data_IF_356780622679
#
_entry.id   IF_356780622679
#
_cell.length_a   1.000
_cell.length_b   1.000
_cell.length_c   1.000
_cell.angle_alpha   90.00
_cell.angle_beta   90.00
_cell.angle_gamma   90.00
#
_symmetry.space_group_name_H-M   'P 1'
#
loop_
_entity.id
_entity.type
_entity.pdbx_description
1 polymer ?
#
# COMPACT_ATOMS: atom_id res chain seq x y z
N UNK A 1 1.67 -1.39 5.58
CA UNK A 1 2.78 -0.28 6.04
C UNK A 1 3.45 -0.13 4.13
N UNK A 2 3.75 1.46 4.09
CA UNK A 2 3.76 1.94 2.56
C UNK A 2 5.32 1.59 2.29
N UNK A 3 5.98 0.69 1.53
CA UNK A 3 7.41 0.47 0.74
C UNK A 3 7.89 0.04 1.98
N UNK A 4 7.79 -1.16 2.42
CA UNK A 4 8.10 -1.99 3.51
C UNK A 4 8.15 -3.17 3.02
N UNK A 5 8.67 -3.98 3.31
CA UNK A 5 8.43 -5.93 2.98
C UNK A 5 7.06 -6.43 4.13
N UNK A 6 6.67 -6.67 3.38
CA UNK A 6 5.03 -6.80 4.01
C UNK A 6 4.90 -8.59 3.71
N UNK A 7 5.72 -9.51 5.12
CA UNK A 7 5.31 -10.95 4.78
C UNK A 7 4.06 -11.23 5.03
N UNK A 8 3.90 -12.31 4.14
CA UNK A 8 2.20 -12.96 4.17
C UNK A 8 2.21 -13.51 6.14
N UNK A 9 1.15 -13.02 6.53
CA UNK A 9 0.70 -13.20 8.09
C UNK A 9 0.77 -14.61 8.18
N UNK A 10 1.18 -15.29 9.04
CA UNK A 10 1.46 -16.73 9.47
C UNK A 10 -0.11 -17.87 9.07
N UNK A 11 0.34 -18.88 8.50
CA UNK A 11 -1.17 -19.34 8.46
C UNK A 11 -2.17 -18.96 7.05
N UNK A 12 -1.77 -17.75 6.20
CA UNK A 12 -2.13 -17.16 5.08
C UNK A 12 -1.83 -17.33 4.05
N UNK A 13 -2.46 -17.98 3.09
CA UNK A 13 -1.66 -17.39 1.66
C UNK A 13 -2.14 -16.49 0.84
N UNK A 14 -2.16 -16.68 -0.59
CA UNK A 14 -2.51 -14.97 -1.02
C UNK A 14 -3.98 -15.43 -1.42
N UNK A 15 -4.43 -16.32 -1.89
CA UNK A 15 -5.91 -16.82 -2.09
C UNK A 15 -6.90 -16.34 -0.91
N UNK A 16 -6.13 -16.72 0.42
CA UNK A 16 -7.26 -17.01 1.49
C UNK A 16 -7.16 -15.23 1.69
N UNK A 17 -5.82 -14.64 1.41
CA UNK A 17 -6.08 -12.91 1.84
C UNK A 17 -6.65 -12.62 0.87
N UNK A 18 -6.75 -12.70 -0.08
CA UNK A 18 -7.46 -12.08 -1.49
C UNK A 18 -8.61 -12.34 -0.78
N UNK A 19 -9.85 -13.24 -0.38
CA UNK A 19 -10.93 -13.54 -0.31
C UNK A 19 -11.26 -12.88 1.18
N UNK A 20 -10.46 -12.88 1.84
CA UNK A 20 -10.40 -11.98 2.98
C UNK A 20 -11.26 -10.62 3.09
N UNK A 21 -9.92 -10.15 1.64
CA UNK A 21 -9.79 -8.26 1.56
C UNK A 21 -11.43 -8.18 0.52
N UNK A 22 -12.12 -9.26 0.10
CA UNK A 22 -13.11 -9.31 -1.26
C UNK A 22 -14.05 -9.30 0.37
N UNK A 23 -14.67 -10.22 1.20
CA UNK A 23 -14.99 -10.02 2.28
C UNK A 23 -15.39 -9.32 3.10
N UNK A 24 -14.52 -8.49 3.56
CA UNK A 24 -14.04 -6.99 4.24
C UNK A 24 -14.76 -5.92 3.65
N UNK A 25 -13.82 -5.79 2.73
CA UNK A 25 -14.59 -4.55 1.73
C UNK A 25 -14.98 -4.13 0.44
N UNK A 26 -16.47 -5.43 0.35
CA UNK A 26 -16.68 -5.38 -0.94
C UNK A 26 -16.78 -4.26 -1.35
N UNK A 27 -16.00 -4.14 -2.62
CA UNK A 27 -16.29 -2.95 -3.77
C UNK A 27 -16.04 -1.45 -3.02
N UNK A 28 -15.07 -1.29 -2.18
CA UNK A 28 -14.48 0.14 -1.74
C UNK A 28 -13.16 0.19 -2.86
N UNK A 29 -12.70 1.50 -3.18
CA UNK A 29 -11.99 2.07 -3.72
C UNK A 29 -11.55 3.44 -2.80
N UNK A 30 -10.29 3.90 -2.74
CA UNK A 30 -9.76 5.22 -2.92
C UNK A 30 -8.87 5.80 -3.72
N UNK A 31 -9.04 7.18 -4.45
CA UNK A 31 -8.51 7.73 -4.86
C UNK A 31 -6.87 8.21 -4.70
N UNK A 32 -6.07 7.65 -5.47
CA UNK A 32 -4.52 7.25 -5.68
C UNK A 32 -3.71 8.24 -6.54
N UNK A 33 -2.78 9.12 -6.30
CA UNK A 33 -2.06 9.83 -7.18
C UNK A 33 -1.64 9.32 -8.45
N UNK A 34 -1.24 7.68 -7.81
CA UNK A 34 -0.07 6.95 -8.91
C UNK A 34 -0.30 5.72 -8.46
N UNK A 35 -0.30 4.73 -9.56
CA UNK A 35 -0.37 3.47 -9.43
C UNK A 35 1.39 2.92 -9.38
N UNK A 36 1.27 1.69 -9.32
CA UNK A 36 2.15 0.98 -9.07
C UNK A 36 2.17 -0.17 -10.67
N UNK A 37 3.06 -0.19 -10.98
CA UNK A 37 3.20 -1.16 -12.69
C UNK A 37 3.12 -2.70 -12.05
N UNK A 38 3.03 -3.01 -10.90
CA UNK A 38 3.09 -4.60 -10.95
C UNK A 38 2.06 -5.37 -11.11
N UNK A 39 0.79 -4.50 -11.05
CA UNK A 39 -0.81 -4.74 -10.89
C UNK A 39 -1.37 -3.76 -11.24
N UNK A 40 -1.69 -2.97 -12.26
CA UNK A 40 -2.55 -2.11 -12.77
C UNK A 40 -3.29 -2.68 -14.15
N UNK A 41 -4.83 -2.17 -13.77
CA UNK A 41 -5.69 -2.29 -14.75
C UNK A 41 -6.22 -0.94 -15.52
N UNK A 42 -5.55 -0.87 -16.81
CA UNK A 42 -6.16 0.86 -17.52
C UNK A 42 -7.44 -0.07 -18.28
N UNK A 43 -8.50 1.10 -18.40
CA UNK A 43 -9.39 0.67 -19.15
C UNK A 43 -9.21 1.20 -20.75
N UNK A 44 -9.42 0.18 -22.11
CA UNK A 44 -9.41 0.60 -23.17
C UNK A 44 -9.51 2.33 -23.69
N UNK A 45 -10.78 2.62 -23.48
CA UNK A 45 -11.29 4.02 -23.14
C UNK A 45 -10.13 5.08 -22.62
N UNK A 46 -9.70 5.03 -21.44
CA UNK A 46 -8.51 5.77 -20.93
C UNK A 46 -7.00 5.89 -21.94
N UNK A 47 -6.76 4.60 -22.10
CA UNK A 47 -5.78 4.24 -23.27
C UNK A 47 -5.95 5.18 -24.27
N UNK A 48 -7.00 5.43 -24.85
CA UNK A 48 -7.55 5.56 -26.34
C UNK A 48 -7.34 7.38 -25.74
N UNK A 49 -7.79 7.55 -24.69
CA UNK A 49 -7.55 9.27 -24.71
C UNK A 49 -6.30 10.10 -24.14
N UNK A 50 -5.67 9.34 -23.05
CA UNK A 50 -4.53 9.70 -22.51
C UNK A 50 -3.28 9.31 -23.15
N UNK A 51 -3.59 8.02 -24.27
CA UNK A 51 -2.35 7.69 -25.05
C UNK A 51 -1.64 6.14 -24.24
N UNK A 52 -0.32 6.21 -24.79
CA UNK A 52 0.27 4.74 -24.14
C UNK A 52 1.23 5.38 -22.77
N UNK A 53 1.97 4.64 -22.61
CA UNK A 53 3.28 5.05 -21.50
C UNK A 53 4.12 5.68 -22.26
N UNK A 54 5.13 6.60 -21.45
CA UNK A 54 6.07 7.58 -22.38
C UNK A 54 7.64 6.27 -22.31
N UNK A 55 7.64 5.55 -22.74
CA UNK A 55 8.89 5.26 -22.81
C UNK A 55 9.84 6.05 -23.25
N UNK A 56 9.80 6.92 -24.54
CA UNK A 56 11.06 7.52 -24.69
C UNK A 56 11.50 8.27 -23.63
N UNK A 57 10.50 9.43 -22.95
CA UNK A 57 11.43 9.92 -21.56
C UNK A 57 12.09 9.07 -20.50
N UNK A 58 11.17 7.85 -20.20
CA UNK A 58 11.41 7.27 -18.94
C UNK A 58 12.26 5.57 -18.76
N UNK A 59 12.12 5.65 -20.19
CA UNK A 59 12.55 4.20 -20.87
C UNK A 59 12.40 3.31 -20.23
N UNK A 60 12.92 1.60 -19.70
CA UNK A 60 11.64 0.98 -19.39
C UNK A 60 12.17 0.69 -17.31
N UNK A 61 11.14 0.76 -16.86
CA UNK A 61 11.23 0.14 -15.26
C UNK A 61 10.77 1.05 -14.52
N UNK A 62 10.78 2.80 -14.67
CA UNK A 62 10.34 3.29 -13.43
C UNK A 62 9.69 5.10 -14.19
N UNK A 63 8.95 5.05 -14.05
CA UNK A 63 8.25 6.66 -14.02
C UNK A 63 6.88 6.41 -15.09
N UNK A 64 7.11 5.72 -15.85
CA UNK A 64 6.16 5.62 -17.32
C UNK A 64 4.69 5.60 -16.22
N UNK A 65 4.90 4.75 -15.74
CA UNK A 65 3.25 4.40 -14.78
C UNK A 65 2.79 5.64 -13.86
N UNK A 66 3.92 6.47 -13.36
CA UNK A 66 3.75 7.62 -12.20
C UNK A 66 3.13 8.50 -13.40
N UNK A 67 3.91 8.73 -14.81
CA UNK A 67 3.34 9.70 -15.79
C UNK A 67 2.01 9.68 -16.49
N UNK A 68 1.73 8.28 -16.54
CA UNK A 68 0.44 7.83 -17.36
C UNK A 68 -0.59 8.35 -16.27
N UNK A 69 -0.13 7.92 -14.60
CA UNK A 69 -1.76 8.21 -13.91
C UNK A 69 -1.61 9.63 -13.62
N UNK A 70 -0.69 10.24 -13.46
CA UNK A 70 -0.90 12.21 -13.84
C UNK A 70 -1.37 12.46 -14.78
N UNK A 71 -0.88 11.57 -16.80
CA UNK A 71 -1.81 12.40 -17.58
C UNK A 71 -3.43 11.82 -17.40
N UNK A 72 -3.41 10.89 -16.63
CA UNK A 72 -4.98 10.39 -16.92
C UNK A 72 -5.83 11.09 -15.89
N UNK A 73 -5.07 11.73 -14.42
CA UNK A 73 -5.89 12.52 -13.28
C UNK A 73 -6.18 13.65 -14.40
N UNK A 74 -5.01 14.59 -15.14
CA UNK A 74 -5.56 16.08 -15.66
C UNK A 74 -6.46 15.45 -16.74
N UNK A 75 -6.47 14.74 -17.64
CA UNK A 75 -7.70 14.58 -18.72
C UNK A 75 -8.96 13.96 -18.07
N UNK A 76 -9.08 14.01 -16.41
CA UNK A 76 -10.32 14.05 -15.44
C UNK A 76 -10.90 12.50 -15.32
N UNK A 77 -9.89 11.61 -15.53
CA UNK A 77 -9.90 10.10 -15.29
C UNK A 77 -9.47 9.79 -13.39
N UNK A 78 -9.91 8.66 -12.85
CA UNK A 78 -9.55 8.58 -11.53
C UNK A 78 -8.40 7.45 -11.64
N UNK A 79 -7.31 7.56 -10.45
CA UNK A 79 -6.48 6.09 -10.61
C UNK A 79 -7.15 5.82 -9.11
N UNK A 80 -7.58 4.59 -8.96
CA UNK A 80 -8.50 3.96 -8.19
C UNK A 80 -7.57 2.65 -7.40
N UNK A 81 -7.12 2.75 -5.86
CA UNK A 81 -6.75 1.93 -5.23
C UNK A 81 -7.85 0.94 -4.84
N UNK A 82 -8.05 -0.16 -4.86
CA UNK A 82 -9.08 -1.45 -4.80
C UNK A 82 -8.70 -1.87 -3.67
N UNK A 83 -9.55 -1.83 -2.56
CA UNK A 83 -9.61 -1.90 -1.10
C UNK A 83 -10.02 -3.64 -0.81
N UNK A 84 -10.70 -4.33 -2.20
CA UNK A 84 -11.25 -5.30 -1.84
C UNK A 84 -10.21 -6.55 -2.79
N UNK A 85 -9.00 -6.31 -3.07
CA UNK A 85 -8.51 -6.94 -3.81
C UNK A 85 -6.57 -7.05 -2.97
N UNK A 86 -6.30 -8.32 -3.02
CA UNK A 86 -4.99 -8.42 -2.50
C UNK A 86 -4.54 -9.11 -3.32
N UNK A 87 -3.33 -8.51 -3.92
CA UNK A 87 -2.00 -8.97 -4.66
C UNK A 87 -1.12 -9.14 -3.32
N UNK A 88 0.03 -10.16 -4.23
CA UNK A 88 1.29 -10.45 -3.40
C UNK A 88 2.45 -9.77 -4.58
N UNK A 89 3.20 -9.08 -4.11
CA UNK A 89 4.41 -8.38 -4.47
C UNK A 89 5.64 -8.62 -4.38
N UNK A 90 6.06 -9.91 -5.07
CA UNK A 90 7.40 -9.84 -4.41
C UNK A 90 8.74 -8.72 -5.37
N UNK A 91 8.78 -7.78 -4.35
CA UNK A 91 9.73 -7.07 -4.58
C UNK A 91 10.84 -7.71 -4.83
N UNK A 92 11.68 -7.04 -6.04
CA UNK A 92 13.46 -6.52 -6.34
C UNK A 92 13.59 -7.93 -7.08
N UNK A 93 12.82 -8.80 -7.60
CA UNK A 93 12.96 -9.47 -8.55
C UNK A 93 13.18 -9.01 -9.78
N UNK A 94 12.54 -7.90 -10.57
CA UNK A 94 13.03 -7.43 -11.85
C UNK A 94 14.01 -6.48 -11.91
N UNK A 95 14.23 -5.51 -10.40
CA UNK A 95 15.30 -4.85 -10.05
C UNK A 95 15.93 -5.25 -9.11
N UNK A 96 17.55 -5.17 -9.34
CA UNK A 96 18.34 -5.12 -7.98
C UNK A 96 17.70 -3.52 -6.95
N UNK A 97 17.41 -3.92 -5.46
CA UNK A 97 17.04 -3.10 -5.11
C UNK A 97 18.91 -2.08 -4.42
N UNK A 98 18.51 -0.73 -5.24
CA UNK A 98 19.57 0.41 -5.06
C UNK A 98 18.85 1.51 -5.97
N UNK A 99 18.61 2.73 -5.49
CA UNK A 99 18.66 4.27 -6.19
C UNK A 99 19.20 4.29 -7.16
N UNK A 100 18.92 2.93 -8.53
CA UNK A 100 19.90 3.26 -9.92
C UNK A 100 19.90 4.34 -10.83
N UNK A 101 21.18 4.63 -11.34
CA UNK A 101 20.93 6.24 -12.00
C UNK A 101 19.54 6.25 -12.67
N UNK A 102 19.44 5.35 -13.08
CA UNK A 102 18.18 5.14 -13.94
C UNK A 102 16.85 5.97 -13.15
N UNK A 103 16.40 5.07 -12.14
CA UNK A 103 15.76 5.79 -11.34
C UNK A 103 15.79 7.18 -10.86
N UNK A 104 17.01 7.30 -10.91
CA UNK A 104 17.43 8.94 -10.31
C UNK A 104 16.91 9.64 -11.82
N UNK A 105 17.47 9.62 -12.71
CA UNK A 105 16.46 10.56 -14.23
C UNK A 105 14.84 10.02 -14.38
N UNK A 106 14.61 8.94 -14.29
CA UNK A 106 13.63 8.89 -13.83
C UNK A 106 12.68 10.06 -13.09
N UNK A 107 13.30 10.15 -12.35
CA UNK A 107 12.63 10.84 -11.15
C UNK A 107 12.69 12.42 -11.07
N UNK A 108 13.82 12.85 -12.05
CA UNK A 108 14.05 14.04 -12.52
C UNK A 108 13.08 14.40 -13.73
N UNK A 109 13.03 13.67 -15.05
CA UNK A 109 11.95 13.86 -15.53
C UNK A 109 10.86 13.83 -15.18
N UNK A 110 10.31 12.85 -14.10
CA UNK A 110 9.11 13.36 -13.41
C UNK A 110 8.72 14.72 -12.97
N UNK A 111 9.84 14.62 -11.52
CA UNK A 111 9.18 16.28 -10.96
C UNK A 111 9.48 17.63 -12.43
N UNK A 112 10.38 17.39 -13.78
CA UNK A 112 10.14 18.28 -14.43
C UNK A 112 8.60 17.99 -15.41
N UNK A 113 7.75 17.44 -15.60
CA UNK A 113 6.34 17.33 -16.31
C UNK A 113 5.38 16.89 -15.40
N UNK A 114 5.35 17.10 -13.87
CA UNK A 114 4.44 16.84 -13.04
C UNK A 114 4.93 17.51 -11.71
N UNK A 115 5.50 18.91 -11.79
CA UNK A 115 6.06 19.33 -10.97
C UNK A 115 5.04 19.20 -9.10
N UNK A 116 4.09 19.22 -8.80
CA UNK A 116 2.97 18.90 -8.27
C UNK A 116 2.98 17.48 -7.65
N UNK A 117 3.57 16.53 -8.43
CA UNK A 117 3.46 14.78 -7.85
C UNK A 117 3.87 14.44 -6.77
N UNK A 118 5.31 14.81 -6.63
CA UNK A 118 5.93 14.40 -4.68
C UNK A 118 5.02 15.23 -3.76
N UNK A 119 4.55 16.28 -3.70
CA UNK A 119 3.57 16.46 -3.28
C UNK A 119 2.30 16.19 -2.64
N UNK A 120 1.46 16.01 -3.74
CA UNK A 120 0.40 14.92 -4.17
C UNK A 120 0.72 13.68 -3.09
N UNK A 121 1.49 12.80 -3.47
CA UNK A 121 2.18 11.28 -3.09
C UNK A 121 2.62 11.89 -1.33
N UNK A 122 2.98 12.82 -1.24
CA UNK A 122 3.52 13.12 0.55
C UNK A 122 1.72 13.40 0.98
N UNK A 123 1.39 14.28 0.58
CA UNK A 123 -0.24 14.21 0.84
C UNK A 123 -0.95 12.95 1.52
N UNK A 124 -1.10 11.91 0.39
CA UNK A 124 -1.82 10.79 -0.02
C UNK A 124 -0.85 10.07 1.09
N UNK A 125 0.42 10.05 1.16
CA UNK A 125 1.17 8.76 2.41
C UNK A 125 0.10 9.32 3.52
N UNK A 126 0.51 10.57 3.92
CA UNK A 126 0.05 11.46 5.11
C UNK A 126 -1.36 11.41 5.73
N UNK A 127 -2.32 11.46 5.00
CA UNK A 127 -3.62 10.99 5.17
C UNK A 127 -3.94 9.85 5.34
N UNK A 128 -3.12 8.92 4.09
CA UNK A 128 -3.94 7.02 4.54
C UNK A 128 -5.10 6.81 4.04
N UNK A 129 -5.82 7.12 3.24
CA UNK A 129 -7.17 6.82 3.17
C UNK A 129 -7.72 5.90 3.18
N UNK A 130 -7.13 4.61 2.89
CA UNK A 130 -6.71 3.11 2.54
C UNK A 130 -6.40 2.45 4.39
N UNK A 131 -6.02 3.12 5.26
CA UNK A 131 -6.05 2.85 6.68
C UNK A 131 -7.14 2.00 6.97
N UNK A 132 -8.02 2.52 7.45
CA UNK A 132 -8.88 1.98 8.28
C UNK A 132 -9.94 0.48 7.04
N UNK A 133 -9.59 0.55 6.19
CA UNK A 133 -9.69 -0.76 5.19
C UNK A 133 -8.85 -1.79 5.63
N UNK A 134 -8.00 -1.84 5.68
CA UNK A 134 -6.24 -2.54 6.37
C UNK A 134 -7.09 -3.40 7.65
N UNK A 135 -7.25 -2.23 8.78
CA UNK A 135 -7.43 -2.12 10.30
C UNK A 135 -8.76 -3.54 10.16
N UNK A 136 -9.77 -2.87 9.25
CA UNK A 136 -10.71 -3.91 9.12
C UNK A 136 -10.43 -4.95 8.75
N UNK A 137 -9.15 -5.28 7.55
CA UNK A 137 -8.99 -6.89 7.65
C UNK A 137 -7.92 -7.43 8.69
N UNK A 138 -7.26 -6.77 9.38
CA UNK A 138 -6.65 -7.40 10.78
C UNK A 138 -7.34 -7.54 12.00
N UNK A 139 -8.80 -7.07 11.55
CA UNK A 139 -9.53 -7.43 12.91
C UNK A 139 -10.14 -8.78 12.40
N UNK A 140 -10.61 -8.69 10.74
CA UNK A 140 -11.45 -9.82 10.57
C UNK A 140 -10.15 -11.23 10.59
N UNK A 141 -8.64 -10.86 10.33
CA UNK A 141 -7.73 -12.09 10.40
C UNK A 141 -7.69 -12.70 11.95
N UNK A 142 -8.14 -12.04 12.67
CA UNK A 142 -8.15 -11.63 14.23
C UNK A 142 -9.20 -12.83 14.83
N UNK A 143 -9.78 -12.33 14.24
CA UNK A 143 -11.64 -13.19 14.47
C UNK A 143 -11.40 -14.49 13.91
N UNK A 144 -10.55 -14.37 12.59
CA UNK A 144 -10.59 -16.49 12.31
C UNK A 144 -9.51 -16.92 13.13
N UNK A 145 -8.79 -16.30 13.66
CA UNK A 145 -7.95 -16.61 14.42
C UNK A 145 -8.26 -17.89 15.81
N UNK A 146 -9.04 -17.22 16.31
CA UNK A 146 -9.65 -17.83 17.27
C UNK A 146 -8.56 -17.44 18.49
N UNK A 147 -7.29 -16.83 18.44
CA UNK A 147 -6.88 -16.07 19.35
C UNK A 147 -7.34 -15.14 20.42
N UNK A 148 -7.50 -15.27 21.77
CA UNK A 148 -7.74 -14.48 22.67
C UNK A 148 -7.21 -12.78 22.66
N UNK A 149 -7.63 -11.73 22.48
CA UNK A 149 -7.33 -10.38 22.16
C UNK A 149 -7.00 -9.47 23.17
N UNK A 150 -5.79 -9.06 23.39
CA UNK A 150 -5.96 -8.51 24.50
C UNK A 150 -5.65 -7.12 24.12
N UNK A 151 -6.36 -6.16 24.38
CA UNK A 151 -6.70 -4.55 23.54
C UNK A 151 -6.05 -3.33 25.37
N UNK A 152 -4.91 -3.55 25.31
CA UNK A 152 -4.29 -2.30 25.81
C UNK A 152 -4.21 -0.88 25.42
N UNK A 153 -5.23 -0.17 26.26
CA UNK A 153 -4.96 1.36 26.06
C UNK A 153 -4.12 1.89 27.05
N UNK A 154 -3.19 2.88 25.95
CA UNK A 154 -1.93 3.19 26.80
C UNK A 154 -1.96 4.99 26.40
N UNK A 155 -1.65 5.65 27.75
CA UNK A 155 -0.87 6.98 27.18
C UNK A 155 0.30 6.80 25.95
N UNK A 156 0.53 8.14 25.62
CA UNK A 156 1.77 8.25 24.54
C UNK A 156 3.21 8.71 24.78
N UNK A 157 3.13 8.44 26.50
CA UNK A 157 4.09 8.79 27.22
C UNK A 157 4.79 7.40 27.57
N UNK A 158 5.89 7.67 26.89
CA UNK A 158 7.54 6.14 28.21
C UNK A 158 7.35 5.93 29.19
N UNK A 159 6.97 4.69 29.93
CA UNK A 159 7.35 4.93 31.29
C UNK A 159 6.92 3.66 31.39
N UNK A 160 6.55 3.32 32.99
CA UNK A 160 6.30 1.86 33.76
C UNK A 160 5.00 1.06 33.10
N UNK A 161 3.71 2.08 32.97
CA UNK A 161 2.62 1.27 32.03
C UNK A 161 3.16 0.35 30.75
N UNK A 162 3.99 1.23 29.97
CA UNK A 162 4.10 0.77 28.42
C UNK A 162 5.30 -0.29 28.64
N UNK A 163 6.25 -0.41 29.61
CA UNK A 163 7.55 -1.63 30.36
C UNK A 163 6.28 -2.86 30.25
N UNK A 164 5.37 -2.25 31.31
CA UNK A 164 4.72 -3.63 32.20
C UNK A 164 3.66 -4.18 30.70
N UNK A 165 3.31 -3.51 29.93
CA UNK A 165 2.25 -4.33 28.89
C UNK A 165 3.46 -4.84 27.91
N UNK A 166 4.53 -4.25 27.72
CA UNK A 166 5.04 -4.96 26.58
C UNK A 166 6.19 -6.36 26.87
N UNK A 167 6.29 -6.08 28.71
CA UNK A 167 6.15 -7.79 29.27
C UNK A 167 5.44 -8.89 29.07
N UNK A 168 4.14 -8.10 29.77
CA UNK A 168 2.68 -9.46 29.36
C UNK A 168 2.67 -9.95 28.38
N UNK A 169 2.81 -8.92 27.44
CA UNK A 169 2.70 -9.48 25.97
C UNK A 169 4.19 -10.37 25.40
N UNK A 170 4.84 -10.47 25.98
CA UNK A 170 6.24 -11.30 26.16
C UNK A 170 5.78 -12.62 26.47
N UNK A 171 5.22 -12.65 28.00
CA UNK A 171 4.95 -13.85 28.36
C UNK A 171 3.59 -14.56 27.85
N UNK A 172 2.73 -13.84 27.48
CA UNK A 172 1.86 -14.67 26.40
C UNK A 172 1.93 -14.29 24.65
N UNK A 173 2.86 -14.52 24.78
CA UNK A 173 3.01 -14.62 22.99
C UNK A 173 2.86 -16.20 22.78
N UNK A 174 1.91 -16.40 21.69
CA UNK A 174 1.40 -17.40 21.16
C UNK A 174 0.07 -17.89 21.58
N UNK A 175 -0.18 -17.15 22.80
CA UNK A 175 -1.52 -17.33 24.06
C UNK A 175 -2.62 -16.20 23.52
N UNK A 176 -1.65 -14.84 23.21
CA UNK A 176 -2.98 -13.89 23.01
C UNK A 176 -2.09 -12.85 22.08
N UNK A 177 -3.15 -11.68 21.58
CA UNK A 177 -2.50 -11.00 20.22
C UNK A 177 -2.65 -9.66 21.01
N UNK A 178 -1.56 -8.56 21.56
CA UNK A 178 -1.91 -7.41 22.02
C UNK A 178 -2.14 -6.41 21.08
N UNK A 179 -2.73 -5.44 21.38
CA UNK A 179 -3.03 -4.25 20.35
C UNK A 179 -2.78 -2.87 20.90
N UNK A 180 -1.87 -2.15 20.94
CA UNK A 180 -2.16 -0.77 21.66
C UNK A 180 -2.70 0.13 20.95
N UNK A 181 -3.59 1.36 21.17
CA UNK A 181 -3.64 2.05 20.69
C UNK A 181 -3.41 3.37 20.90
#
# INVERSE_FOLDING_TARGET
HFCQDNALPEGFDTARLDKLFAQTNPGQAVDVPTGVGFCMYIRRDALADVGLFDVESFGKGYGEENDFCQRAAKAGWRNLHLLDTFVRHAGGVSFQAGKSPREQAAMETLRRMHPDYEREVHAFIGVDPARSARQMVDLARLRESGTPVVLAVLHDRAGGTLRHVAELAKHLQGHAVFFTL
#
